data_IF_722281995067
#
_entry.id   IF_722281995067
#
_cell.length_a   1.000
_cell.length_b   1.000
_cell.length_c   1.000
_cell.angle_alpha   90.00
_cell.angle_beta   90.00
_cell.angle_gamma   90.00
#
_symmetry.space_group_name_H-M   'P 1'
#
loop_
_entity.id
_entity.type
_entity.pdbx_description
1 polymer ?
#
# COMPACT_ATOMS: atom_id res chain seq x y z
N UNK A 1 -4.21 -19.52 3.38
CA UNK A 1 -3.49 -20.92 3.28
C UNK A 1 -2.78 -21.47 1.96
N UNK A 2 -3.35 -21.45 0.98
CA UNK A 2 -3.05 -22.37 -0.60
C UNK A 2 -2.25 -21.80 -1.27
N UNK A 3 -1.78 -19.65 -1.11
CA UNK A 3 -1.46 -19.18 -2.00
C UNK A 3 0.67 -19.73 -1.26
N UNK A 4 0.73 -20.41 0.03
CA UNK A 4 1.92 -20.46 0.37
C UNK A 4 2.70 -21.99 -0.42
N UNK A 5 1.74 -22.95 -0.68
CA UNK A 5 1.95 -24.25 -1.12
C UNK A 5 3.29 -23.40 -2.99
N UNK A 6 2.34 -22.77 -3.73
CA UNK A 6 2.82 -22.28 -4.82
C UNK A 6 4.26 -21.33 -4.52
N UNK A 7 4.05 -20.43 -3.25
CA UNK A 7 5.12 -19.60 -3.52
C UNK A 7 6.39 -20.71 -2.89
N UNK A 8 6.07 -21.84 -1.93
CA UNK A 8 7.69 -21.88 -1.64
C UNK A 8 8.12 -22.41 -2.87
N UNK A 9 7.57 -23.47 -3.48
CA UNK A 9 7.90 -24.04 -5.06
C UNK A 9 8.53 -22.80 -5.58
N UNK A 10 7.89 -22.00 -6.29
CA UNK A 10 8.85 -21.11 -6.98
C UNK A 10 9.68 -20.36 -6.44
N UNK A 11 9.63 -20.39 -5.05
CA UNK A 11 11.12 -19.48 -4.09
C UNK A 11 12.01 -20.46 -4.09
N UNK A 12 12.35 -22.20 -4.07
CA UNK A 12 13.10 -23.16 -3.94
C UNK A 12 13.60 -23.22 -5.70
N UNK A 13 12.89 -23.01 -6.66
CA UNK A 13 13.23 -23.58 -7.86
C UNK A 13 13.54 -22.38 -8.78
N UNK A 14 13.26 -21.08 -8.40
CA UNK A 14 13.13 -20.21 -9.20
C UNK A 14 14.20 -18.76 -8.67
N UNK A 15 13.51 -18.73 -7.15
CA UNK A 15 14.15 -17.56 -6.37
C UNK A 15 15.73 -17.68 -5.59
N UNK A 16 15.73 -18.83 -5.30
CA UNK A 16 17.06 -18.61 -4.31
C UNK A 16 17.90 -19.16 -5.67
N UNK A 17 17.70 -19.93 -6.75
CA UNK A 17 18.72 -19.81 -7.68
C UNK A 17 19.20 -18.71 -8.64
N UNK A 18 17.90 -17.58 -8.98
CA UNK A 18 18.38 -16.69 -9.24
C UNK A 18 19.22 -15.32 -8.67
N UNK A 19 19.04 -15.86 -6.94
CA UNK A 19 19.27 -15.20 -6.31
C UNK A 19 20.88 -15.49 -5.81
N UNK A 20 21.05 -16.41 -6.02
CA UNK A 20 22.39 -17.25 -5.78
C UNK A 20 23.40 -17.05 -6.98
N UNK A 21 22.60 -16.73 -8.21
CA UNK A 21 23.48 -16.79 -9.53
C UNK A 21 23.78 -15.19 -9.69
N UNK A 22 22.93 -14.53 -9.25
CA UNK A 22 23.11 -13.08 -9.13
C UNK A 22 24.39 -12.61 -8.03
N UNK A 23 24.70 -13.13 -6.39
CA UNK A 23 25.18 -12.89 -6.34
C UNK A 23 26.82 -13.81 -6.29
N UNK A 24 26.78 -14.86 -7.03
CA UNK A 24 28.45 -15.56 -7.35
C UNK A 24 28.80 -14.92 -8.19
N UNK A 25 27.50 -14.28 -9.38
CA UNK A 25 28.13 -13.15 -10.06
C UNK A 25 28.79 -11.92 -10.44
N UNK A 26 28.12 -11.41 -9.02
CA UNK A 26 28.49 -10.23 -8.39
C UNK A 26 30.07 -10.30 -7.74
N UNK A 27 30.37 -11.00 -6.85
CA UNK A 27 31.22 -11.47 -6.00
C UNK A 27 32.41 -11.69 -7.10
N UNK A 28 32.36 -12.58 -8.02
CA UNK A 28 33.30 -13.25 -9.41
C UNK A 28 34.39 -12.28 -10.42
N UNK A 29 32.80 -11.11 -10.67
CA UNK A 29 33.25 -10.01 -11.51
C UNK A 29 33.93 -8.88 -10.32
N UNK A 30 33.51 -8.81 -8.98
CA UNK A 30 33.45 -7.63 -8.12
C UNK A 30 33.92 -6.27 -9.10
N UNK A 31 32.93 -6.05 -9.70
CA UNK A 31 32.55 -4.89 -10.05
C UNK A 31 31.15 -4.74 -9.37
N UNK A 32 31.13 -3.23 -10.30
CA UNK A 32 29.51 -3.14 -9.53
C UNK A 32 28.61 -2.80 -11.40
N UNK A 33 27.36 -2.78 -11.15
CA UNK A 33 26.34 -3.37 -12.18
C UNK A 33 26.65 -2.44 -13.63
N UNK A 34 27.50 -1.57 -13.82
CA UNK A 34 28.02 -1.32 -15.52
C UNK A 34 28.94 -2.04 -15.71
N UNK A 35 30.19 -1.88 -14.52
CA UNK A 35 31.32 -3.02 -15.07
C UNK A 35 31.52 -4.35 -15.10
N UNK A 36 30.39 -4.98 -14.36
CA UNK A 36 30.42 -6.24 -14.36
C UNK A 36 29.81 -6.82 -16.11
N UNK A 37 29.40 -6.31 -16.44
CA UNK A 37 28.95 -6.43 -18.26
C UNK A 37 30.04 -6.16 -18.99
N UNK A 38 31.06 -6.17 -18.58
CA UNK A 38 32.45 -6.07 -19.55
C UNK A 38 32.68 -7.50 -20.31
N UNK A 39 32.07 -8.52 -19.64
CA UNK A 39 32.29 -9.76 -19.83
C UNK A 39 31.98 -10.26 -21.05
N UNK A 40 30.53 -9.46 -21.08
CA UNK A 40 29.93 -9.63 -22.58
C UNK A 40 29.24 -7.90 -22.73
N UNK A 41 29.88 -7.35 -23.69
CA UNK A 41 29.39 -6.57 -24.41
C UNK A 41 28.24 -6.18 -25.31
N UNK A 42 26.93 -7.27 -25.64
CA UNK A 42 26.12 -7.22 -26.08
C UNK A 42 24.94 -7.29 -24.96
N UNK A 43 25.53 -7.45 -23.79
CA UNK A 43 23.98 -7.32 -22.42
C UNK A 43 24.68 -6.15 -21.77
N UNK A 44 25.32 -4.99 -22.10
CA UNK A 44 25.72 -3.95 -21.52
C UNK A 44 24.68 -3.34 -21.48
N UNK A 45 23.48 -2.90 -22.14
CA UNK A 45 22.27 -2.53 -21.63
C UNK A 45 21.37 -2.95 -20.42
N UNK A 46 22.01 -4.11 -20.01
CA UNK A 46 21.24 -4.71 -18.86
C UNK A 46 21.53 -3.89 -17.49
N UNK A 47 23.15 -3.47 -17.57
CA UNK A 47 23.91 -2.88 -16.21
C UNK A 47 23.15 -1.36 -16.18
N UNK A 48 22.31 -0.74 -16.88
CA UNK A 48 22.15 0.19 -17.40
C UNK A 48 20.71 0.78 -17.08
N UNK A 49 19.95 -0.98 -17.33
CA UNK A 49 18.36 -0.53 -17.22
C UNK A 49 18.25 -1.10 -15.63
N UNK A 50 19.43 -1.80 -15.01
CA UNK A 50 19.50 -1.85 -13.84
C UNK A 50 19.28 -0.54 -12.68
N UNK A 51 20.72 0.11 -13.41
CA UNK A 51 20.59 1.51 -12.74
C UNK A 51 19.64 2.73 -12.98
N UNK A 52 18.79 2.71 -13.35
CA UNK A 52 17.42 3.05 -14.05
C UNK A 52 16.18 2.71 -12.96
N UNK A 53 16.02 1.39 -12.98
CA UNK A 53 15.58 0.73 -12.14
C UNK A 53 15.60 0.98 -10.75
N UNK A 54 16.59 0.96 -10.16
CA UNK A 54 17.50 1.32 -8.96
C UNK A 54 16.90 2.89 -8.33
N UNK A 55 17.34 3.80 -8.97
CA UNK A 55 16.88 5.06 -9.09
C UNK A 55 15.22 5.32 -9.06
N UNK A 56 14.81 4.99 -9.65
CA UNK A 56 13.19 4.99 -9.55
C UNK A 56 12.82 4.21 -8.21
N UNK A 57 13.51 3.34 -8.22
CA UNK A 57 12.98 2.33 -6.88
C UNK A 57 12.97 3.38 -5.92
N UNK A 58 14.76 3.92 -5.69
CA UNK A 58 14.56 4.74 -4.78
C UNK A 58 14.10 6.19 -5.03
N UNK A 59 13.64 6.70 -5.87
CA UNK A 59 12.74 7.66 -5.71
C UNK A 59 11.62 7.27 -4.74
N UNK A 60 10.88 6.42 -5.11
CA UNK A 60 9.74 6.15 -4.43
C UNK A 60 9.68 5.56 -3.28
N UNK A 61 10.72 4.67 -3.11
CA UNK A 61 10.89 4.15 -1.46
C UNK A 61 11.22 5.18 -0.69
N UNK A 62 11.90 6.44 -0.90
CA UNK A 62 12.21 7.41 -0.04
C UNK A 62 10.80 8.17 0.32
N UNK A 63 10.11 7.86 -0.44
CA UNK A 63 9.00 8.32 -0.08
C UNK A 63 7.78 8.15 1.07
N UNK A 64 7.74 6.19 0.80
CA UNK A 64 7.19 5.63 1.79
C UNK A 64 7.50 5.52 2.82
N UNK A 65 9.09 5.43 3.05
CA UNK A 65 9.96 5.87 4.59
C UNK A 65 9.58 7.15 5.32
N UNK A 66 9.20 8.27 4.40
CA UNK A 66 9.19 9.99 4.95
C UNK A 66 7.68 9.36 5.36
N UNK A 67 6.70 8.71 4.60
CA UNK A 67 5.23 8.53 5.13
C UNK A 67 5.04 7.92 6.50
N UNK A 68 5.74 7.15 6.58
CA UNK A 68 6.07 6.18 7.69
C UNK A 68 6.82 6.60 8.98
N UNK A 69 7.62 7.64 8.74
CA UNK A 69 8.46 8.38 10.21
C UNK A 69 7.55 9.25 10.46
N UNK A 70 6.56 9.96 9.17
CA UNK A 70 5.62 10.88 9.49
C UNK A 70 4.16 10.10 10.61
N UNK A 71 3.87 8.91 10.06
CA UNK A 71 3.09 8.21 11.30
C UNK A 71 3.32 7.73 12.71
N UNK A 72 4.82 7.69 12.56
CA UNK A 72 5.72 7.34 13.55
C UNK A 72 5.48 8.91 14.78
N UNK A 73 5.63 9.42 14.30
CA UNK A 73 5.91 10.94 15.32
C UNK A 73 4.10 11.16 15.44
N UNK A 74 3.52 11.50 14.41
CA UNK A 74 1.82 11.39 14.94
C UNK A 74 1.43 10.49 15.44
N UNK A 75 2.16 9.28 15.91
CA UNK A 75 1.69 8.05 16.47
C UNK A 75 1.56 8.63 17.95
N UNK A 76 2.52 9.57 18.23
CA UNK A 76 3.33 9.58 19.71
C UNK A 76 2.34 10.49 20.89
N UNK A 77 1.20 9.91 20.30
CA UNK A 77 -0.15 11.20 20.92
C UNK A 77 -0.93 10.10 21.54
N UNK A 78 -1.99 10.41 22.53
CA UNK A 78 -3.44 9.40 23.66
C UNK A 78 -3.99 8.94 22.67
N UNK A 79 -4.67 9.97 21.46
CA UNK A 79 -5.43 9.83 20.43
C UNK A 79 -4.89 10.08 19.20
N UNK A 80 -5.05 9.11 18.23
CA UNK A 80 -4.46 9.07 17.30
C UNK A 80 -5.56 9.89 16.13
N UNK A 81 -4.82 11.03 15.41
CA UNK A 81 -5.75 11.87 14.85
C UNK A 81 -6.74 11.06 13.96
N UNK A 82 -6.38 10.21 13.34
CA UNK A 82 -6.54 9.41 12.30
C UNK A 82 -8.31 7.93 12.75
N UNK A 83 -8.31 8.59 14.38
CA UNK A 83 -9.49 7.57 15.28
C UNK A 83 -10.93 8.07 14.84
N UNK A 84 -11.32 9.12 14.80
CA UNK A 84 -12.37 9.70 14.60
C UNK A 84 -12.55 10.36 13.17
N UNK A 85 -14.20 10.52 12.82
CA UNK A 85 -14.81 11.17 11.29
C UNK A 85 -14.88 12.70 11.80
N UNK A 86 -14.43 12.95 12.98
CA UNK A 86 -14.62 14.80 13.81
C UNK A 86 -13.22 15.44 13.32
N UNK A 87 -12.41 15.56 12.04
CA UNK A 87 -11.63 16.18 11.71
C UNK A 87 -12.01 17.13 10.19
N UNK A 88 -11.16 18.27 10.01
CA UNK A 88 -11.53 19.55 9.13
C UNK A 88 -11.13 18.46 8.08
N UNK A 89 -10.39 17.50 7.41
CA UNK A 89 -10.38 16.85 6.23
C UNK A 89 -11.42 15.43 6.06
N UNK A 90 -12.25 15.36 6.65
CA UNK A 90 -13.11 14.33 6.55
C UNK A 90 -14.61 14.80 5.87
N UNK A 91 -15.16 13.78 5.62
CA UNK A 91 -16.34 14.27 4.61
C UNK A 91 -17.51 13.39 5.04
N UNK A 92 -18.83 13.83 4.92
CA UNK A 92 -19.48 13.40 5.50
C UNK A 92 -19.89 11.68 5.41
N UNK A 93 -19.14 11.22 4.07
CA UNK A 93 -19.13 9.34 4.24
C UNK A 93 -18.04 8.83 4.88
N UNK A 94 -17.09 9.62 5.47
CA UNK A 94 -16.79 8.88 6.70
C UNK A 94 -17.03 7.72 7.89
N UNK A 95 -16.32 6.37 8.22
CA UNK A 95 -17.04 6.34 9.18
C UNK A 95 -15.82 5.52 9.82
N UNK A 96 -16.22 5.88 10.99
CA UNK A 96 -15.24 5.84 12.06
C UNK A 96 -15.06 3.84 12.54
N UNK A 97 -14.13 3.31 12.82
CA UNK A 97 -14.11 2.65 13.35
C UNK A 97 -15.04 1.91 14.60
N UNK A 98 -15.16 2.70 15.45
CA UNK A 98 -16.11 2.77 16.60
C UNK A 98 -17.53 3.54 16.43
N UNK A 99 -17.81 3.52 15.15
CA UNK A 99 -19.28 4.60 14.74
C UNK A 99 -20.19 3.00 15.29
N UNK A 100 -21.06 3.39 16.12
CA UNK A 100 -22.09 2.26 16.33
C UNK A 100 -22.57 2.45 14.98
N UNK A 101 -22.71 1.29 13.69
CA UNK A 101 -24.45 0.94 13.00
C UNK A 101 -25.30 2.04 14.11
N UNK A 102 -25.67 3.11 13.11
CA UNK A 102 -26.70 4.48 13.62
C UNK A 102 -27.91 3.36 14.37
N UNK A 103 -28.02 3.74 15.63
CA UNK A 103 -29.11 3.23 16.11
C UNK A 103 -29.95 4.25 15.79
N UNK A 104 -30.94 4.68 14.57
CA UNK A 104 -31.96 5.28 14.21
C UNK A 104 -32.38 4.59 14.51
N UNK A 105 -33.22 5.14 16.21
CA UNK A 105 -34.49 4.79 16.34
C UNK A 105 -35.08 5.29 15.34
N UNK A 106 -35.47 4.97 13.94
CA UNK A 106 -36.56 5.24 13.23
C UNK A 106 -37.77 5.64 13.96
N UNK A 107 -38.14 6.67 14.47
CA UNK A 107 -39.55 7.21 14.67
C UNK A 107 -40.36 7.21 13.40
N UNK A 108 -41.15 5.76 13.30
CA UNK A 108 -42.09 5.80 12.06
C UNK A 108 -43.06 6.14 12.15
N UNK A 109 -43.58 7.57 12.58
CA UNK A 109 -44.50 8.36 12.62
C UNK A 109 -44.54 8.64 11.30
N UNK A 110 -45.36 7.58 10.49
CA UNK A 110 -46.53 7.85 9.03
C UNK A 110 -46.44 8.99 8.26
N UNK A 111 -45.62 8.44 7.38
CA UNK A 111 -46.09 9.03 5.83
C UNK A 111 -45.68 8.24 4.83
N UNK A 112 -46.59 8.39 4.17
CA UNK A 112 -46.50 7.24 2.61
C UNK A 112 -45.79 7.86 1.94
N UNK A 113 -44.53 7.95 1.51
CA UNK A 113 -43.21 7.96 0.57
C UNK A 113 -42.49 6.71 0.86
N UNK A 114 -42.61 6.35 -0.50
CA UNK A 114 -41.38 5.62 -0.96
C UNK A 114 -40.27 6.11 0.15
N UNK A 115 -39.58 5.32 1.00
CA UNK A 115 -38.43 5.66 1.58
C UNK A 115 -37.42 4.74 0.64
N UNK A 116 -36.69 5.89 -0.19
CA UNK A 116 -35.76 4.92 -1.54
C UNK A 116 -34.23 4.64 -1.14
N UNK A 117 -34.71 3.24 -0.75
CA UNK A 117 -33.82 2.36 -0.14
C UNK A 117 -32.75 2.26 -1.10
N UNK A 118 -32.73 2.90 -2.19
CA UNK A 118 -31.66 2.99 -3.35
C UNK A 118 -30.89 4.29 -2.78
N UNK A 119 -31.24 5.44 -2.24
CA UNK A 119 -30.45 6.35 -1.50
C UNK A 119 -29.25 5.66 -0.34
N UNK A 120 -30.14 4.96 0.54
CA UNK A 120 -29.46 4.15 1.67
C UNK A 120 -28.12 3.07 0.76
N UNK A 121 -28.66 2.33 0.26
CA UNK A 121 -27.84 1.52 -0.50
C UNK A 121 -26.67 2.04 -1.27
N UNK A 122 -27.06 3.16 -2.07
CA UNK A 122 -25.62 3.90 -2.61
C UNK A 122 -25.22 4.36 -1.87
N UNK A 123 -25.31 5.34 -0.73
CA UNK A 123 -24.34 5.40 0.27
C UNK A 123 -23.90 4.66 1.49
N UNK A 124 -24.38 3.13 1.33
CA UNK A 124 -23.71 1.96 1.82
C UNK A 124 -22.23 1.80 1.04
N UNK A 125 -22.73 2.10 -0.31
CA UNK A 125 -21.07 1.72 -1.17
C UNK A 125 -20.01 2.54 -1.06
N UNK A 126 -20.01 3.54 -0.35
CA UNK A 126 -18.76 4.45 -0.41
C UNK A 126 -18.48 4.59 0.92
N UNK A 127 -18.25 3.96 1.63
CA UNK A 127 -17.52 3.80 2.98
C UNK A 127 -16.07 4.39 3.22
N UNK A 128 -15.57 5.33 3.79
CA UNK A 128 -14.18 5.71 3.77
C UNK A 128 -13.67 5.69 4.97
N UNK A 129 -12.42 5.35 5.65
CA UNK A 129 -11.95 5.18 6.61
C UNK A 129 -11.54 6.67 7.09
N UNK A 130 -11.24 7.50 8.17
CA UNK A 130 -10.46 8.33 8.23
C UNK A 130 -9.11 8.76 7.98
N UNK A 131 -8.39 6.94 8.25
CA UNK A 131 -7.33 7.44 7.55
C UNK A 131 -6.79 7.43 6.14
N UNK A 132 -7.56 6.72 5.34
CA UNK A 132 -8.01 6.73 3.72
C UNK A 132 -8.49 8.40 3.47
N UNK A 133 -9.12 9.08 4.40
CA UNK A 133 -9.52 10.59 3.80
C UNK A 133 -8.61 11.20 4.32
N UNK A 134 -7.76 10.88 4.99
CA UNK A 134 -6.07 11.88 5.62
C UNK A 134 -5.04 12.12 4.15
N UNK A 135 -4.91 11.07 3.36
CA UNK A 135 -3.93 11.85 2.35
C UNK A 135 -4.88 12.05 1.11
N UNK A 136 -6.39 11.93 1.01
CA UNK A 136 -6.71 12.38 0.23
C UNK A 136 -6.58 13.90 -0.94
#
# INVERSE_FOLDING_TARGET
GAFMFPYFIMLVFCGIPLFFMELSFGQFASQGCLGVWRVSPMFKGVGYGMMVVSTYIGIYYNVVICIAFYYFFASMTRVLPWTYCNNPWNTASCVGVLSPSANGSVNLTSHRDAFDLSELLNQTGKRTSPSEEYWR
#
